data_IF_617076287258
#
_entry.id   IF_617076287258
#
_cell.length_a   1.000
_cell.length_b   1.000
_cell.length_c   1.000
_cell.angle_alpha   90.00
_cell.angle_beta   90.00
_cell.angle_gamma   90.00
#
_symmetry.space_group_name_H-M   'P 1'
#
loop_
_entity.id
_entity.type
_entity.pdbx_description
1 polymer ?
#
# COMPACT_ATOMS: atom_id res chain seq x y z
N UNK A 1 -21.41 5.03 -18.64
CA UNK A 1 -20.65 4.27 -17.39
C UNK A 1 -19.54 5.05 -16.99
N UNK A 2 -19.21 5.38 -15.52
CA UNK A 2 -18.00 5.66 -15.53
C UNK A 2 -16.57 4.83 -16.25
N UNK A 3 -15.61 5.58 -16.34
CA UNK A 3 -14.85 4.14 -16.99
C UNK A 3 -14.03 3.50 -15.71
N UNK A 4 -13.67 3.33 -14.48
CA UNK A 4 -13.62 2.77 -13.61
C UNK A 4 -14.87 1.79 -13.40
N UNK A 5 -16.00 1.76 -13.65
CA UNK A 5 -17.14 0.97 -13.55
C UNK A 5 -16.56 -0.36 -14.44
N UNK A 6 -16.41 0.26 -15.35
CA UNK A 6 -15.97 -1.00 -16.49
C UNK A 6 -14.89 -1.60 -16.49
N UNK A 7 -14.12 -1.16 -15.64
CA UNK A 7 -12.78 -1.88 -15.37
C UNK A 7 -13.36 -2.68 -13.83
N UNK A 8 -13.39 -3.31 -13.30
CA UNK A 8 -14.29 -3.39 -12.44
C UNK A 8 -15.86 -4.31 -12.68
N UNK A 9 -15.85 -4.38 -13.53
CA UNK A 9 -17.08 -5.01 -14.32
C UNK A 9 -16.00 -6.88 -15.39
N UNK A 10 -15.11 -5.96 -15.83
CA UNK A 10 -13.99 -6.84 -16.30
C UNK A 10 -12.99 -7.99 -15.59
N UNK A 11 -13.58 -7.81 -13.68
CA UNK A 11 -12.89 -8.37 -13.07
C UNK A 11 -13.14 -9.81 -12.90
N UNK A 12 -12.36 -10.79 -12.83
CA UNK A 12 -12.64 -12.56 -13.13
C UNK A 12 -12.02 -13.31 -12.26
N UNK A 13 -12.75 -14.59 -12.04
CA UNK A 13 -11.74 -15.59 -11.30
C UNK A 13 -9.93 -16.26 -11.31
N UNK A 14 -10.18 -15.20 -12.37
CA UNK A 14 -8.62 -15.62 -13.28
C UNK A 14 -8.03 -14.26 -12.91
N UNK A 15 -8.50 -12.81 -12.24
CA UNK A 15 -7.72 -11.69 -11.87
C UNK A 15 -8.01 -12.29 -10.52
N UNK A 16 -8.71 -12.77 -10.00
CA UNK A 16 -8.92 -13.13 -8.23
C UNK A 16 -7.50 -14.34 -7.66
N UNK A 17 -7.60 -15.46 -8.50
CA UNK A 17 -6.22 -16.43 -8.66
C UNK A 17 -5.09 -15.75 -8.99
N UNK A 18 -5.06 -14.53 -9.92
CA UNK A 18 -3.49 -13.96 -9.79
C UNK A 18 -3.39 -13.26 -8.78
N UNK A 19 -4.32 -12.23 -8.01
CA UNK A 19 -3.93 -11.53 -7.54
C UNK A 19 -3.24 -12.42 -5.72
N UNK A 20 -4.72 -13.24 -5.90
CA UNK A 20 -3.84 -14.58 -4.60
C UNK A 20 -2.46 -14.62 -4.74
N UNK A 21 -1.98 -15.48 -6.24
CA UNK A 21 -0.26 -15.63 -5.92
C UNK A 21 0.33 -14.67 -6.05
N UNK A 22 -0.06 -13.60 -6.15
CA UNK A 22 0.57 -12.10 -5.74
C UNK A 22 1.01 -12.45 -4.35
N UNK A 23 -0.12 -12.13 -3.40
CA UNK A 23 0.22 -12.25 -1.92
C UNK A 23 0.29 -13.46 -1.48
N UNK A 24 0.04 -14.53 -2.31
CA UNK A 24 1.20 -15.39 -2.02
C UNK A 24 2.52 -15.77 -1.90
N UNK A 25 3.23 -15.20 -3.22
CA UNK A 25 4.62 -15.00 -3.15
C UNK A 25 4.93 -13.87 -2.11
N UNK A 26 4.18 -12.86 -1.98
CA UNK A 26 4.77 -12.24 -0.92
C UNK A 26 4.71 -12.64 0.42
N UNK A 27 3.98 -13.59 0.78
CA UNK A 27 3.65 -14.08 2.01
C UNK A 27 4.78 -15.12 2.46
N UNK A 28 5.32 -16.05 1.61
CA UNK A 28 6.32 -16.84 1.66
C UNK A 28 7.87 -16.17 1.48
N UNK A 29 7.86 -15.03 0.42
CA UNK A 29 9.20 -14.44 0.99
C UNK A 29 9.54 -13.96 2.63
N UNK A 30 8.69 -12.96 2.69
CA UNK A 30 8.85 -12.58 3.75
C UNK A 30 8.59 -13.49 4.99
N UNK A 31 7.97 -14.70 5.08
CA UNK A 31 8.05 -16.05 5.92
C UNK A 31 9.70 -16.33 5.89
N UNK A 32 9.99 -16.54 4.36
CA UNK A 32 11.39 -16.76 4.92
C UNK A 32 12.20 -15.86 4.92
N UNK A 33 12.20 -14.87 4.99
CA UNK A 33 13.20 -13.54 5.38
C UNK A 33 13.08 -13.23 7.27
N UNK A 34 11.77 -13.54 7.69
CA UNK A 34 11.43 -13.41 9.21
C UNK A 34 11.95 -14.84 9.60
N UNK A 35 11.88 -15.86 9.95
CA UNK A 35 11.88 -17.17 9.61
C UNK A 35 13.52 -17.99 9.99
N UNK A 36 14.10 -17.78 8.83
CA UNK A 36 15.45 -18.19 8.50
C UNK A 36 16.51 -16.84 8.31
N UNK A 37 16.20 -15.43 8.27
CA UNK A 37 17.27 -14.95 8.28
C UNK A 37 16.59 -13.70 8.84
N UNK A 38 15.86 -13.76 10.67
CA UNK A 38 15.55 -12.83 11.41
C UNK A 38 16.55 -11.78 11.24
N UNK A 39 16.34 -10.24 11.91
CA UNK A 39 17.01 -9.33 12.63
C UNK A 39 17.39 -9.90 13.99
N UNK A 40 18.12 -9.27 14.66
CA UNK A 40 19.40 -8.63 13.85
C UNK A 40 20.67 -10.13 13.69
N UNK A 41 20.34 -11.16 13.82
CA UNK A 41 21.41 -12.24 13.16
C UNK A 41 21.17 -12.46 11.94
N UNK A 42 20.70 -11.93 11.02
CA UNK A 42 20.77 -11.36 9.46
C UNK A 42 20.57 -10.34 9.05
N UNK A 43 21.38 -9.55 8.19
CA UNK A 43 21.14 -8.37 7.74
C UNK A 43 20.95 -8.44 6.47
N UNK A 44 20.71 -9.47 6.03
CA UNK A 44 19.86 -9.89 4.65
C UNK A 44 18.03 -8.83 4.00
N UNK A 45 17.80 -8.63 4.81
CA UNK A 45 16.36 -7.49 5.65
C UNK A 45 16.37 -6.83 3.75
N UNK A 46 17.33 -6.34 3.22
CA UNK A 46 17.43 -5.33 1.95
C UNK A 46 17.17 -6.42 0.82
N UNK A 47 17.78 -7.37 0.74
CA UNK A 47 17.37 -7.99 0.00
C UNK A 47 16.33 -8.75 -0.65
N UNK A 48 15.44 -9.33 0.80
CA UNK A 48 14.39 -9.98 0.71
C UNK A 48 13.16 -9.16 0.30
N UNK A 49 13.50 -7.64 1.02
CA UNK A 49 12.54 -6.40 0.42
C UNK A 49 12.91 -6.55 -1.52
N UNK A 50 13.68 -6.03 -1.47
CA UNK A 50 13.92 -6.07 -3.16
C UNK A 50 13.34 -7.57 -3.63
N UNK A 51 13.91 -8.66 -3.95
CA UNK A 51 13.41 -9.76 -4.40
C UNK A 51 11.42 -9.50 -4.32
N UNK A 52 11.48 -9.24 -3.02
CA UNK A 52 9.35 -9.26 -2.85
C UNK A 52 9.41 -8.28 -3.56
N UNK A 53 9.35 -7.26 -3.40
CA UNK A 53 8.49 -6.14 -4.58
C UNK A 53 9.10 -6.03 -5.57
N UNK A 54 9.76 -7.10 -6.21
CA UNK A 54 10.27 -7.34 -7.38
C UNK A 54 9.67 -8.20 -8.06
N UNK A 55 9.52 -9.35 -7.70
CA UNK A 55 8.79 -10.86 -8.04
C UNK A 55 7.08 -10.36 -7.95
N UNK A 56 6.96 -9.40 -7.00
CA UNK A 56 5.38 -8.92 -6.77
C UNK A 56 5.05 -7.87 -7.85
N UNK A 57 5.76 -7.02 -8.28
CA UNK A 57 5.79 -6.21 -9.83
C UNK A 57 5.98 -7.10 -10.87
N UNK A 58 7.18 -8.16 -11.19
CA UNK A 58 7.16 -8.65 -12.15
C UNK A 58 5.90 -9.59 -12.45
N UNK A 59 5.32 -10.15 -11.47
CA UNK A 59 4.36 -11.11 -11.82
C UNK A 59 2.83 -9.96 -11.97
N UNK A 60 2.75 -9.02 -11.86
CA UNK A 60 1.75 -7.85 -11.83
C UNK A 60 1.84 -8.05 -13.62
N UNK A 61 3.20 -6.94 -13.87
CA UNK A 61 3.31 -6.54 -15.48
C UNK A 61 3.26 -7.67 -16.03
N UNK A 62 4.24 -9.31 -16.37
CA UNK A 62 4.49 -10.08 -17.26
C UNK A 62 2.87 -10.51 -17.25
N UNK A 63 1.68 -10.54 -16.12
CA UNK A 63 0.57 -10.99 -16.50
C UNK A 63 -0.02 -10.21 -16.94
N UNK A 64 -0.47 -8.69 -16.86
CA UNK A 64 -1.00 -7.78 -17.06
C UNK A 64 -0.79 -7.24 -18.75
N UNK A 65 0.10 -8.31 -18.91
CA UNK A 65 0.58 -8.21 -20.55
C UNK A 65 0.53 -9.00 -20.97
N UNK A 66 0.73 -10.56 -20.73
CA UNK A 66 0.04 -11.64 -21.32
C UNK A 66 -1.52 -12.07 -21.22
N UNK A 67 -2.59 -11.38 -20.40
CA UNK A 67 -3.98 -11.53 -20.30
C UNK A 67 -4.71 -10.69 -21.33
N UNK A 68 -5.18 -10.48 -22.17
CA UNK A 68 -6.32 -9.61 -22.54
C UNK A 68 -5.82 -8.63 -21.80
N UNK A 69 -5.51 -7.19 -22.37
CA UNK A 69 -4.87 -5.53 -21.79
C UNK A 69 -6.23 -5.15 -21.28
N UNK A 70 -7.55 -5.89 -21.05
CA UNK A 70 -8.59 -5.07 -20.47
C UNK A 70 -9.38 -6.31 -18.82
N UNK A 71 -8.47 -7.15 -18.84
CA UNK A 71 -8.60 -7.98 -17.00
C UNK A 71 -7.61 -7.37 -16.24
N UNK A 72 -6.22 -7.39 -17.22
CA UNK A 72 -5.20 -6.93 -16.25
C UNK A 72 -4.82 -4.97 -15.83
N UNK A 73 -5.91 -4.65 -16.55
CA UNK A 73 -5.80 -3.45 -16.72
C UNK A 73 -6.04 -2.05 -15.35
N UNK A 74 -7.06 -2.87 -14.18
CA UNK A 74 -7.19 -2.57 -13.14
C UNK A 74 -6.11 -2.60 -11.89
N UNK A 75 -5.63 -3.91 -12.42
CA UNK A 75 -4.39 -4.20 -11.65
C UNK A 75 -3.37 -2.86 -11.96
N UNK A 76 -2.76 -3.40 -13.59
CA UNK A 76 -2.13 -2.52 -13.54
C UNK A 76 -2.24 -0.75 -12.89
N UNK A 77 -3.44 -0.42 -13.48
CA UNK A 77 -3.67 0.98 -13.17
C UNK A 77 -3.43 1.29 -11.30
N UNK A 78 -3.77 -0.07 -10.72
CA UNK A 78 -3.26 0.18 -9.33
C UNK A 78 -1.77 0.28 -9.05
N UNK A 79 -1.09 -0.80 -9.73
CA UNK A 79 0.47 -0.62 -9.53
C UNK A 79 1.10 0.59 -9.91
N UNK A 80 0.20 1.43 -10.98
CA UNK A 80 1.01 2.65 -11.54
C UNK A 80 0.51 3.62 -10.74
N UNK A 81 -0.77 3.85 -10.37
CA UNK A 81 -1.00 4.94 -9.01
C UNK A 81 -0.38 4.60 -7.81
N UNK A 82 -0.12 3.31 -7.35
CA UNK A 82 0.73 3.06 -6.11
C UNK A 82 2.31 3.50 -6.00
N UNK A 83 2.64 3.12 -7.15
CA UNK A 83 4.15 3.78 -7.56
C UNK A 83 3.84 5.28 -7.55
N UNK A 84 3.12 6.07 -8.09
CA UNK A 84 3.09 7.29 -8.06
C UNK A 84 3.23 8.08 -6.83
N UNK A 85 2.24 7.26 -6.15
CA UNK A 85 1.81 7.66 -4.76
C UNK A 85 3.38 6.92 -3.90
N UNK A 86 3.91 6.02 -3.79
CA UNK A 86 5.25 5.97 -3.09
C UNK A 86 6.16 6.63 -3.48
N UNK A 87 6.59 6.93 -4.78
CA UNK A 87 7.55 8.16 -4.77
C UNK A 87 6.86 9.27 -4.48
N UNK A 88 5.74 9.91 -4.21
CA UNK A 88 5.57 10.77 -3.23
C UNK A 88 5.31 10.90 -1.52
N UNK A 89 5.43 9.53 -1.16
CA UNK A 89 5.45 9.10 -0.16
C UNK A 89 6.75 8.95 0.48
N UNK A 90 8.16 9.31 -0.39
CA UNK A 90 8.82 9.89 1.10
C UNK A 90 9.13 11.27 1.31
N UNK A 91 8.18 12.18 0.60
CA UNK A 91 7.86 13.25 1.70
C UNK A 91 7.46 13.39 2.81
N UNK A 92 5.89 12.52 3.13
CA UNK A 92 5.45 12.28 4.12
C UNK A 92 6.37 11.52 5.50
N UNK A 93 7.50 10.39 4.74
CA UNK A 93 7.72 9.29 5.40
C UNK A 93 9.37 10.45 6.00
N UNK A 94 9.99 11.10 5.31
CA UNK A 94 10.72 12.35 5.46
C UNK A 94 10.35 12.70 6.85
N UNK A 95 9.33 13.18 7.32
CA UNK A 95 8.46 13.65 8.28
C UNK A 95 8.25 12.60 9.64
N UNK A 96 8.04 11.02 9.42
CA UNK A 96 8.24 10.22 10.75
C UNK A 96 9.38 9.77 10.86
N UNK A 97 11.02 10.11 9.78
CA UNK A 97 11.49 9.75 10.33
C UNK A 97 12.56 10.98 10.79
N UNK A 98 12.37 11.94 10.70
CA UNK A 98 12.74 13.00 10.99
C UNK A 98 12.79 14.26 12.47
N UNK A 99 11.22 14.32 11.94
CA UNK A 99 10.47 15.85 12.95
C UNK A 99 9.75 14.83 13.89
N UNK A 100 9.34 13.86 14.11
CA UNK A 100 8.22 13.62 15.33
C UNK A 100 9.65 12.99 16.38
N UNK A 101 8.94 14.32 17.60
CA UNK A 101 9.75 14.33 19.43
C UNK A 101 9.29 13.13 19.60
N UNK A 102 8.71 11.88 19.02
CA UNK A 102 8.61 10.42 19.48
C UNK A 102 7.67 9.44 18.70
N UNK A 103 8.32 8.36 18.93
CA UNK A 103 7.63 6.82 18.00
C UNK A 103 8.19 7.55 16.54
N UNK A 104 9.14 7.60 16.30
CA UNK A 104 10.17 8.15 14.89
C UNK A 104 9.89 6.56 14.30
N UNK A 105 10.34 6.79 13.01
CA UNK A 105 10.10 5.86 12.15
C UNK A 105 11.97 5.54 11.74
N UNK A 106 12.38 4.22 11.82
CA UNK A 106 13.72 3.48 11.77
C UNK A 106 13.90 2.58 10.95
N UNK A 107 14.41 3.39 9.54
CA UNK A 107 14.53 1.85 8.92
C UNK A 107 16.10 1.51 9.69
N UNK A 108 16.07 -0.15 9.93
CA UNK A 108 17.01 -1.24 9.66
C UNK A 108 18.15 -1.13 8.51
N UNK A 109 17.44 -1.02 7.54
CA UNK A 109 18.06 -1.91 6.75
C UNK A 109 19.14 -0.56 5.77
N UNK A 110 20.37 -1.17 5.84
CA UNK A 110 21.60 -0.58 5.29
C UNK A 110 21.53 -0.25 3.41
N UNK A 111 20.62 0.75 3.03
CA UNK A 111 20.68 0.79 1.59
C UNK A 111 20.57 2.18 1.35
N UNK A 112 20.35 2.56 -0.02
CA UNK A 112 20.61 3.99 -0.42
C UNK A 112 19.35 4.59 -0.04
N UNK A 113 19.41 5.07 0.08
CA UNK A 113 18.04 6.67 0.84
C UNK A 113 17.94 7.89 0.03
N UNK A 114 16.65 8.48 -0.38
CA UNK A 114 16.27 9.35 -1.23
C UNK A 114 15.24 10.30 0.53
N UNK A 115 15.90 11.22 0.95
CA UNK A 115 15.96 12.04 1.79
C UNK A 115 16.32 10.96 3.09
N UNK A 116 15.06 10.61 3.64
CA UNK A 116 15.47 9.77 4.66
C UNK A 116 14.79 8.02 4.12
N UNK A 117 13.99 8.50 3.28
CA UNK A 117 13.43 6.93 2.80
C UNK A 117 14.65 5.54 1.59
N UNK A 118 14.34 4.77 2.09
CA UNK A 118 15.09 3.88 1.61
C UNK A 118 14.65 3.58 -0.03
N UNK A 119 15.60 3.23 -1.00
CA UNK A 119 14.80 3.40 -2.31
C UNK A 119 13.34 2.17 -2.86
N UNK A 120 13.82 1.51 -2.41
CA UNK A 120 12.31 0.07 -2.09
C UNK A 120 11.21 0.55 -1.58
N UNK A 121 11.29 2.09 -1.13
CA UNK A 121 9.92 2.41 -0.42
C UNK A 121 8.63 2.69 -1.76
N UNK A 122 8.83 3.22 -2.75
CA UNK A 122 7.83 3.33 -3.49
C UNK A 122 7.11 2.16 -4.53
N UNK A 123 8.20 0.99 -4.14
CA UNK A 123 8.41 -0.34 -4.68
C UNK A 123 7.00 -0.85 -3.97
N UNK A 124 7.18 -1.01 -2.48
CA UNK A 124 6.29 -1.45 -1.56
C UNK A 124 5.17 -0.79 -1.08
N UNK A 125 4.70 0.58 -1.57
CA UNK A 125 3.79 1.17 -1.35
C UNK A 125 3.01 1.21 -3.15
N UNK A 126 3.56 0.50 -3.58
CA UNK A 126 2.65 0.03 -4.91
C UNK A 126 2.52 -1.34 -5.20
N UNK A 127 3.04 -2.21 -4.48
CA UNK A 127 2.40 -3.41 -3.92
C UNK A 127 1.27 -3.38 -2.81
N UNK A 128 1.60 -2.59 -1.78
CA UNK A 128 0.71 -2.35 -0.44
C UNK A 128 -1.18 -1.99 -1.53
N UNK A 129 -0.51 -0.79 -2.21
CA UNK A 129 -1.71 -0.26 -2.79
C UNK A 129 -2.50 -1.28 -4.21
N UNK A 130 -2.05 -2.40 -4.32
CA UNK A 130 -1.82 -3.32 -5.38
C UNK A 130 -2.90 -4.39 -4.43
N UNK A 131 -2.39 -4.68 -3.13
CA UNK A 131 -2.35 -5.43 -2.05
C UNK A 131 -4.09 -5.38 -1.71
N UNK A 132 -4.20 -4.11 -1.29
CA UNK A 132 -6.02 -3.64 -0.37
C UNK A 132 -6.64 -3.06 -1.97
N UNK A 133 -5.85 -1.84 -3.10
CA UNK A 133 -7.14 -1.43 -4.12
C UNK A 133 -7.75 -2.67 -4.48
N UNK A 134 -6.95 -3.89 -4.66
CA UNK A 134 -7.65 -5.05 -5.89
C UNK A 134 -8.75 -5.72 -5.06
N UNK A 135 -9.07 -6.21 -3.73
CA UNK A 135 -10.31 -6.58 -3.29
C UNK A 135 -11.25 -5.40 -2.24
N UNK A 136 -10.74 -4.02 -2.38
CA UNK A 136 -11.78 -3.14 -2.67
C UNK A 136 -12.15 -2.55 -3.68
N UNK A 137 -11.86 -2.91 -4.93
CA UNK A 137 -12.98 -2.31 -6.38
C UNK A 137 -13.42 -4.05 -6.27
N UNK A 138 -12.96 -4.93 -6.07
CA UNK A 138 -13.83 -6.38 -6.37
C UNK A 138 -14.79 -5.98 -5.30
N UNK A 139 -14.80 -5.58 -3.93
CA UNK A 139 -15.91 -5.56 -2.95
C UNK A 139 -16.63 -4.59 -3.56
N UNK A 140 -15.90 -3.06 -3.94
CA UNK A 140 -17.25 -2.24 -4.36
C UNK A 140 -17.86 -2.79 -5.88
N UNK A 141 -17.39 -3.47 -6.80
CA UNK A 141 -18.26 -3.89 -7.90
C UNK A 141 -18.97 -4.89 -7.75
N UNK A 142 -18.82 -5.79 -6.55
CA UNK A 142 -20.08 -6.83 -6.25
C UNK A 142 -21.43 -5.78 -5.22
N UNK A 143 -20.98 -4.79 -4.28
CA UNK A 143 -21.84 -4.39 -3.35
C UNK A 143 -22.40 -3.39 -4.21
N UNK A 144 -21.83 -2.51 -5.05
CA UNK A 144 -22.36 -1.42 -6.20
C UNK A 144 -24.01 -2.10 -6.88
N UNK A 145 -24.21 -3.38 -6.98
CA UNK A 145 -25.12 -3.78 -7.55
C UNK A 145 -26.52 -4.27 -6.61
N UNK A 146 -25.90 -4.03 -5.14
CA UNK A 146 -26.95 -4.57 -4.31
C UNK A 146 -27.26 -3.20 -3.72
N UNK A 147 -26.36 -2.13 -3.15
CA UNK A 147 -26.72 -0.98 -2.82
C UNK A 147 -26.54 0.53 -2.50
N UNK A 148 -26.13 0.33 -4.52
CA UNK A 148 -25.67 1.75 -5.41
C UNK A 148 -25.07 2.38 -4.86
N UNK A 149 -24.98 3.48 -5.06
CA UNK A 149 -24.01 4.75 -4.75
C UNK A 149 -23.19 4.83 -3.13
N UNK A 150 -23.77 3.83 -2.22
CA UNK A 150 -23.34 3.39 -1.29
C UNK A 150 -22.07 2.53 -1.11
N UNK A 151 -21.98 1.83 -2.08
CA UNK A 151 -21.03 0.85 -2.12
C UNK A 151 -19.70 1.58 -2.33
N UNK A 152 -19.58 2.82 -2.68
CA UNK A 152 -18.38 3.85 -2.59
C UNK A 152 -17.79 3.52 -0.78
N UNK A 153 -18.86 4.45 -0.31
CA UNK A 153 -18.22 4.33 0.77
C UNK A 153 -18.47 3.33 1.99
N UNK A 154 -18.89 2.32 1.81
CA UNK A 154 -18.76 0.79 2.05
C UNK A 154 -17.68 0.51 1.54
N UNK A 155 -16.88 -0.14 0.30
CA UNK A 155 -15.49 -0.32 0.10
C UNK A 155 -14.58 0.65 0.29
N UNK A 156 -15.00 1.68 0.54
CA UNK A 156 -13.69 2.74 0.99
C UNK A 156 -13.96 2.55 2.79
N UNK A 157 -14.56 2.95 3.67
CA UNK A 157 -14.20 2.29 5.13
C UNK A 157 -13.47 1.02 5.19
N UNK A 158 -14.13 -0.20 4.39
CA UNK A 158 -13.66 -0.93 4.22
C UNK A 158 -11.98 -1.18 4.49
N UNK A 159 -11.66 -0.54 3.12
CA UNK A 159 -10.41 -0.45 2.94
C UNK A 159 -9.58 0.29 3.82
N UNK A 160 -10.17 1.12 4.45
CA UNK A 160 -9.45 1.67 5.93
C UNK A 160 -9.17 1.06 6.98
N UNK A 161 -10.25 -0.05 7.02
CA UNK A 161 -10.20 -0.78 7.98
C UNK A 161 -9.74 -1.76 7.97
N UNK A 162 -9.31 -2.63 6.99
CA UNK A 162 -8.31 -3.57 6.66
C UNK A 162 -7.19 -2.98 6.72
N UNK A 163 -6.65 -1.87 6.26
CA UNK A 163 -5.15 -1.00 6.37
C UNK A 163 -5.07 -1.36 7.72
N UNK A 164 -5.94 -0.60 8.37
CA UNK A 164 -5.85 -0.31 10.38
C UNK A 164 -5.21 -2.14 10.86
N UNK A 165 -5.96 -3.18 10.66
CA UNK A 165 -6.19 -4.45 11.18
C UNK A 165 -4.96 -4.95 10.31
N UNK A 166 -4.65 -4.80 9.06
CA UNK A 166 -3.24 -5.86 8.48
C UNK A 166 -2.13 -4.87 8.85
N UNK A 167 -1.99 -3.62 9.02
CA UNK A 167 -0.79 -3.22 9.55
C UNK A 167 0.02 -3.30 10.80
N UNK A 168 -1.02 -3.46 11.90
CA UNK A 168 0.19 -4.45 13.64
C UNK A 168 0.66 -5.49 13.21
N UNK A 169 0.59 -6.53 12.51
CA UNK A 169 1.40 -8.03 11.98
C UNK A 169 2.01 -7.17 10.87
N UNK A 170 1.77 -6.38 10.06
CA UNK A 170 2.93 -5.92 9.30
C UNK A 170 4.14 -5.48 9.59
N UNK A 171 3.98 -4.66 10.37
CA UNK A 171 4.80 -3.78 11.28
C UNK A 171 5.97 -4.83 12.11
N UNK A 172 5.15 -5.49 12.62
CA UNK A 172 6.02 -6.82 13.51
C UNK A 172 6.94 -7.33 12.67
N UNK A 173 5.81 -7.88 11.65
CA UNK A 173 6.99 -8.42 10.56
C UNK A 173 8.58 -7.67 10.05
N UNK A 174 8.06 -6.53 9.35
CA UNK A 174 9.01 -5.75 8.87
C UNK A 174 10.35 -5.31 10.05
N UNK A 175 10.06 -5.41 11.38
CA UNK A 175 11.13 -5.12 12.27
C UNK A 175 11.47 -6.46 12.56
N UNK A 176 11.14 -7.80 12.37
CA UNK A 176 11.59 -9.19 12.13
C UNK A 176 12.42 -9.64 10.62
N UNK A 177 12.36 -8.17 9.57
CA UNK A 177 13.19 -9.02 8.79
C UNK A 177 13.94 -7.92 8.49
N UNK A 178 13.82 -7.04 9.51
CA UNK A 178 15.24 -6.06 9.58
C UNK A 178 14.93 -4.92 8.33
N UNK A 179 13.75 -4.74 8.06
CA UNK A 179 13.33 -3.69 7.20
C UNK A 179 13.31 -2.04 7.66
N UNK A 180 12.26 -1.98 8.68
CA UNK A 180 11.87 -0.79 9.26
C UNK A 180 11.14 -1.31 10.98
N UNK A 181 11.65 -0.26 12.00
CA UNK A 181 10.91 -0.31 12.96
C UNK A 181 10.23 1.00 13.76
N UNK A 182 9.52 1.14 14.83
CA UNK A 182 8.87 2.64 15.55
C UNK A 182 10.30 2.69 16.92
N UNK A 183 10.40 3.66 16.87
CA UNK A 183 11.24 4.48 18.39
C UNK A 183 9.70 4.09 19.35
N UNK A 184 9.86 4.06 20.70
CA UNK A 184 8.67 4.01 21.98
C UNK A 184 8.18 5.39 21.57
N UNK A 185 6.62 5.36 21.68
CA UNK A 185 6.10 5.99 21.70
C UNK A 185 4.64 6.36 23.04
N UNK A 186 3.81 6.92 22.92
CA UNK A 186 2.91 7.29 24.14
C UNK A 186 1.96 5.93 24.01
N UNK A 187 1.67 5.33 22.92
CA UNK A 187 0.75 4.18 22.36
C UNK A 187 1.02 3.29 21.38
N UNK A 188 1.28 2.17 22.10
CA UNK A 188 2.04 1.34 21.55
C UNK A 188 0.89 -0.33 21.43
N UNK A 189 1.05 -0.75 19.66
CA UNK A 189 0.41 -2.22 20.00
C UNK A 189 2.10 -3.39 19.69
N UNK A 190 1.99 -4.04 20.90
CA UNK A 190 3.19 -4.55 21.11
C UNK A 190 4.38 -4.04 20.68
N UNK A 191 5.42 -4.76 20.68
CA UNK A 191 6.84 -4.18 21.19
C UNK A 191 6.96 -2.99 19.65
N UNK A 192 6.60 -2.98 18.91
CA UNK A 192 7.31 -2.22 16.94
C UNK A 192 6.03 -1.65 16.37
N UNK A 193 5.09 -1.57 17.13
CA UNK A 193 3.87 -0.85 16.65
C UNK A 193 3.25 0.30 16.85
N UNK A 194 3.64 1.88 16.80
CA UNK A 194 3.19 2.77 17.35
C UNK A 194 1.59 2.96 16.60
N UNK A 195 0.40 2.99 17.99
CA UNK A 195 -0.79 3.18 17.48
C UNK A 195 -1.38 4.23 16.46
N UNK A 196 -0.70 5.62 16.59
CA UNK A 196 -1.13 6.66 15.34
C UNK A 196 -0.37 5.91 14.24
N UNK A 197 0.25 4.65 13.51
CA UNK A 197 0.60 4.26 12.39
C UNK A 197 -0.68 3.33 11.91
N UNK A 198 -2.01 2.41 12.45
CA UNK A 198 -2.85 2.17 11.83
C UNK A 198 -3.76 2.93 11.75
N UNK A 199 -3.90 4.18 12.87
CA UNK A 199 -4.70 4.87 12.61
C UNK A 199 -4.80 5.93 11.57
N UNK A 200 -3.74 6.41 11.17
CA UNK A 200 -3.49 7.00 9.75
C UNK A 200 -3.53 6.29 8.88
N UNK A 201 -3.02 5.05 8.48
CA UNK A 201 -3.42 4.14 7.63
C UNK A 201 -4.98 4.03 7.26
N UNK A 202 -5.60 4.26 8.44
CA UNK A 202 -6.91 3.67 8.16
C UNK A 202 -7.53 4.86 7.63
N UNK A 203 -7.42 6.18 8.10
CA UNK A 203 -7.49 7.27 7.18
C UNK A 203 -7.60 7.56 5.72
N UNK A 204 -6.03 7.04 5.52
CA UNK A 204 -5.18 6.84 4.14
C UNK A 204 -6.14 5.96 3.12
N UNK A 205 -6.36 5.11 3.34
CA UNK A 205 -6.27 4.00 2.45
C UNK A 205 -8.29 3.83 2.32
N UNK A 206 -9.22 4.76 3.45
CA UNK A 206 -10.08 5.50 3.00
C UNK A 206 -10.25 6.15 2.08
N UNK A 207 -9.80 6.54 1.60
CA UNK A 207 -9.41 7.89 0.40
C UNK A 207 -9.02 6.51 -1.14
N UNK A 208 -8.45 5.86 -0.65
CA UNK A 208 -7.52 4.99 -2.04
C UNK A 208 -8.97 4.43 -3.27
N UNK A 209 -10.30 4.20 -2.44
CA UNK A 209 -11.26 4.15 -3.96
C UNK A 209 -11.03 5.33 -4.89
N UNK A 210 -11.70 6.48 -3.75
CA UNK A 210 -12.42 7.37 -4.57
C UNK A 210 -11.32 8.10 -5.36
N UNK A 211 -10.00 7.79 -4.79
CA UNK A 211 -8.85 8.59 -5.85
C UNK A 211 -8.39 7.95 -7.02
N UNK A 212 -8.38 6.63 -6.32
CA UNK A 212 -7.99 5.46 -8.13
C UNK A 212 -8.98 5.85 -8.60
N UNK A 213 -10.56 5.84 -8.48
CA UNK A 213 -11.96 6.14 -8.91
C UNK A 213 -11.51 7.41 -10.14
N UNK A 214 -10.72 8.37 -9.66
CA UNK A 214 -10.38 9.70 -10.40
C UNK A 214 -9.25 9.53 -11.11
N UNK A 215 -7.92 8.91 -10.59
CA UNK A 215 -6.90 8.58 -11.51
C UNK A 215 -7.28 7.88 -12.57
N UNK A 216 -8.84 7.18 -12.96
CA UNK A 216 -8.60 6.25 -13.82
C UNK A 216 -10.35 7.09 -14.85
N UNK A 217 -10.36 8.25 -14.85
CA UNK A 217 -10.78 9.37 -16.16
C UNK A 217 -10.25 9.12 -16.81
N UNK A 218 -11.16 9.32 -17.85
CA UNK A 218 -10.50 9.17 -19.67
C UNK A 218 -10.82 10.73 -19.96
N UNK A 219 -10.41 11.62 -19.38
CA UNK A 219 -10.21 13.16 -19.83
C UNK A 219 -8.47 13.01 -19.82
N UNK A 220 -8.74 13.66 -21.09
CA UNK A 220 -7.32 14.19 -21.51
C UNK A 220 -6.19 12.79 -21.33
N UNK A 221 -5.60 12.70 -20.12
CA UNK A 221 -4.06 11.98 -19.81
C UNK A 221 -4.28 10.76 -19.17
N UNK A 222 -4.31 9.94 -18.73
CA UNK A 222 -4.10 8.66 -17.89
C UNK A 222 -3.19 9.26 -17.27
N UNK A 223 -2.11 10.03 -17.08
CA UNK A 223 -0.79 9.82 -16.39
C UNK A 223 -0.69 10.51 -15.49
N UNK A 224 -1.77 12.16 -16.12
CA UNK A 224 -1.73 13.51 -15.47
C UNK A 224 -2.83 12.95 -14.13
N UNK A 225 -3.93 12.19 -14.17
CA UNK A 225 -5.06 12.41 -13.50
C UNK A 225 -3.96 10.91 -12.48
N UNK A 226 -3.55 9.84 -12.96
CA UNK A 226 -2.28 8.97 -11.63
C UNK A 226 -1.61 10.10 -10.90
N UNK A 227 -1.03 11.06 -11.51
CA UNK A 227 -0.22 11.69 -10.71
C UNK A 227 -0.88 12.84 -9.44
N UNK A 228 -2.08 13.38 -10.24
CA UNK A 228 -2.94 14.44 -9.94
C UNK A 228 -3.90 13.31 -8.40
N UNK A 229 -4.07 12.66 -8.97
CA UNK A 229 -4.41 11.27 -7.52
C UNK A 229 -3.15 11.20 -6.91
N UNK A 230 -2.27 10.69 -7.07
CA UNK A 230 -1.26 10.62 -5.95
C UNK A 230 -0.83 11.53 -5.35
N UNK A 231 -0.61 12.55 -5.97
CA UNK A 231 -0.28 14.16 -5.09
C UNK A 231 -1.32 14.15 -3.81
N UNK A 232 -2.77 14.02 -4.42
CA UNK A 232 -3.51 14.14 -3.39
C UNK A 232 -4.16 13.16 -2.47
N UNK A 233 -3.77 11.85 -2.86
CA UNK A 233 -2.90 10.52 -1.81
C UNK A 233 -2.30 11.25 -1.04
N UNK A 234 -0.93 11.38 -1.43
CA UNK A 234 0.30 11.88 -0.22
C UNK A 234 -0.18 13.19 0.76
N UNK A 235 -1.22 14.12 0.00
CA UNK A 235 -2.02 15.33 0.73
C UNK A 235 -2.43 14.73 2.10
N UNK A 236 -2.80 13.67 1.76
CA UNK A 236 -3.99 12.78 2.48
C UNK A 236 -3.35 11.90 3.67
N UNK A 237 -1.73 11.39 3.25
CA UNK A 237 -0.82 10.72 3.64
C UNK A 237 -0.35 12.20 5.57
N UNK A 238 -0.23 13.01 5.06
CA UNK A 238 0.39 14.20 5.59
C UNK A 238 -0.30 14.36 6.61
N UNK A 239 -1.91 14.65 5.86
CA UNK A 239 -2.95 14.84 7.45
C UNK A 239 -3.45 13.91 8.09
N UNK A 240 -3.41 12.36 7.47
CA UNK A 240 -3.55 11.46 8.32
C UNK A 240 -3.11 10.86 9.34
N UNK A 241 -1.54 11.65 9.09
CA UNK A 241 -0.41 11.03 10.07
C UNK A 241 -0.08 12.45 11.18
N UNK A 242 -0.76 13.82 10.63
CA UNK A 242 -0.79 14.81 11.45
C UNK A 242 -1.70 14.52 12.78
N UNK A 243 -3.08 14.16 12.08
CA UNK A 243 -4.45 14.21 12.89
C UNK A 243 -4.00 12.78 13.46
N UNK A 244 -3.60 11.66 13.49
CA UNK A 244 -3.26 10.15 14.14
C UNK A 244 -2.42 10.79 15.06
N UNK A 245 -1.13 11.27 15.14
CA UNK A 245 -0.07 11.99 15.96
C UNK A 245 -0.90 12.60 17.03
N UNK A 246 -1.69 13.74 16.45
CA UNK A 246 -2.44 14.62 17.85
C UNK A 246 -3.56 13.85 18.76
N UNK A 247 -3.68 12.67 18.07
CA UNK A 247 -4.73 12.15 18.90
C UNK A 247 -4.06 11.19 20.01
N UNK A 248 -3.34 10.29 19.58
CA UNK A 248 -2.38 9.23 20.38
C UNK A 248 -1.17 8.82 20.40
N UNK A 249 -0.29 9.87 18.89
CA UNK A 249 1.18 10.44 19.63
C UNK A 249 1.93 10.51 20.83
#
# INVERSE_FOLDING_TARGET
MHPHDALVDRLSRRSDLLWGAIILWGVVLTTIATQFFPYPQSHSGVFWIYLGSTVHMATLFIFAGRFRAQEGALIRKLALFGLAAGVLEIFPDYLLVEWLPRGRLVYLSQDARLLSSPVYVPLIWACIICNIGYPVNRLYGLWRRRVGRRALYLASLFAGLSAAILLGPYETVASWAGWWQYEPARVMLGPCTVVYIPLSECLIFATLLPLFRFAVREEHSEVYHILLSAIAFTAVTFVGYAVAFLLVG
#
